data_IF_728047254630
#
_entry.id   IF_728047254630
#
_cell.length_a   1.000
_cell.length_b   1.000
_cell.length_c   1.000
_cell.angle_alpha   90.00
_cell.angle_beta   90.00
_cell.angle_gamma   90.00
#
_symmetry.space_group_name_H-M   'P 1'
#
loop_
_entity.id
_entity.type
_entity.pdbx_description
1 polymer ?
#
# COMPACT_ATOMS: atom_id res chain seq x y z
N UNK A 1 2.69 22.19 -9.11
CA UNK A 1 2.49 21.04 -10.39
C UNK A 1 3.24 19.39 -10.01
N UNK A 2 3.28 19.30 -8.97
CA UNK A 2 3.81 18.13 -8.52
C UNK A 2 3.27 17.03 -7.10
N UNK A 3 2.10 18.01 -6.78
CA UNK A 3 1.12 17.34 -5.69
C UNK A 3 -0.35 16.76 -6.50
N UNK A 4 -0.66 17.21 -7.64
CA UNK A 4 -1.84 16.87 -8.06
C UNK A 4 -1.73 15.24 -8.64
N UNK A 5 -0.64 14.74 -8.70
CA UNK A 5 -0.60 13.39 -9.55
C UNK A 5 -0.60 12.24 -8.02
N UNK A 6 -0.76 12.63 -6.99
CA UNK A 6 -0.65 11.94 -6.09
C UNK A 6 -2.26 11.04 -5.69
N UNK A 7 -3.32 10.88 -6.64
CA UNK A 7 -4.38 10.60 -6.01
C UNK A 7 -4.95 9.30 -7.13
N UNK A 8 -4.59 8.32 -7.62
CA UNK A 8 -5.00 7.58 -8.93
C UNK A 8 -5.06 6.60 -8.80
N UNK A 9 -4.65 5.50 -8.22
CA UNK A 9 -4.59 4.13 -8.21
C UNK A 9 -5.88 3.36 -7.27
N UNK A 10 -6.39 2.69 -7.65
CA UNK A 10 -8.33 2.45 -7.47
C UNK A 10 -8.17 1.59 -7.81
N UNK A 11 -8.52 0.19 -7.44
CA UNK A 11 -8.39 -1.14 -7.86
C UNK A 11 -9.86 -1.24 -7.53
N UNK A 12 -10.96 -1.32 -8.56
CA UNK A 12 -12.01 -1.81 -8.64
C UNK A 12 -12.65 -2.55 -8.81
N UNK A 13 -12.97 -3.65 -7.76
CA UNK A 13 -13.42 -4.85 -7.88
C UNK A 13 -15.01 -5.11 -8.92
N UNK A 14 -14.78 -5.27 -10.15
CA UNK A 14 -16.16 -5.56 -10.96
C UNK A 14 -16.42 -7.06 -10.81
N UNK A 15 -17.73 -7.61 -10.13
CA UNK A 15 -18.21 -8.15 -10.10
C UNK A 15 -19.93 -8.69 -10.37
N UNK A 16 -19.69 -9.84 -11.47
CA UNK A 16 -20.94 -9.68 -12.16
C UNK A 16 -22.46 -10.17 -11.08
N UNK A 17 -22.99 -9.24 -10.67
CA UNK A 17 -24.26 -8.70 -10.17
C UNK A 17 -25.58 -9.35 -10.21
N UNK A 18 -25.83 -9.32 -11.60
CA UNK A 18 -27.02 -9.77 -12.14
C UNK A 18 -27.07 -11.06 -12.44
N UNK A 19 -25.54 -11.61 -12.35
CA UNK A 19 -26.34 -13.22 -12.47
C UNK A 19 -26.36 -13.89 -10.81
N UNK A 20 -25.53 -13.71 -9.98
CA UNK A 20 -26.04 -13.94 -8.54
C UNK A 20 -27.33 -13.28 -8.12
N UNK A 21 -28.20 -12.49 -8.48
CA UNK A 21 -29.86 -12.59 -8.37
C UNK A 21 -30.46 -13.54 -9.20
N UNK A 22 -30.09 -13.82 -10.21
CA UNK A 22 -30.53 -14.40 -10.90
C UNK A 22 -30.54 -16.43 -10.59
N UNK A 23 -29.47 -16.67 -9.89
CA UNK A 23 -29.21 -18.17 -9.07
C UNK A 23 -29.77 -18.23 -7.92
N UNK A 24 -29.80 -16.62 -7.18
CA UNK A 24 -31.01 -16.66 -6.17
C UNK A 24 -32.41 -16.55 -6.30
N UNK A 25 -33.03 -16.22 -7.29
CA UNK A 25 -34.11 -16.33 -7.56
C UNK A 25 -34.73 -17.98 -7.75
N UNK A 26 -33.71 -19.17 -8.06
CA UNK A 26 -34.35 -20.61 -7.59
C UNK A 26 -34.49 -20.89 -6.42
N UNK A 27 -34.19 -20.23 -5.49
CA UNK A 27 -34.38 -20.36 -3.89
C UNK A 27 -35.57 -19.15 -3.66
N UNK A 28 -36.66 -19.62 -2.86
CA UNK A 28 -37.42 -19.09 -2.30
C UNK A 28 -37.48 -17.85 -1.24
N UNK A 29 -36.19 -16.91 -1.57
CA UNK A 29 -35.68 -16.12 -0.44
C UNK A 29 -35.69 -14.85 -1.15
N UNK A 30 -36.16 -14.05 0.07
CA UNK A 30 -36.46 -12.53 -0.23
C UNK A 30 -34.93 -11.79 -1.15
N UNK A 31 -35.45 -10.96 -1.70
CA UNK A 31 -34.10 -9.96 -2.48
C UNK A 31 -33.07 -9.17 -1.01
N UNK A 32 -33.93 -9.04 -0.39
CA UNK A 32 -33.84 -7.93 1.07
C UNK A 32 -32.82 -8.57 1.60
N UNK A 33 -32.27 -10.55 2.03
CA UNK A 33 -31.59 -11.58 2.75
C UNK A 33 -30.47 -11.61 1.55
N UNK A 34 -30.72 -11.38 0.02
CA UNK A 34 -29.59 -11.53 -0.72
C UNK A 34 -28.29 -10.73 -0.56
N UNK A 35 -29.16 -9.08 -0.56
CA UNK A 35 -28.10 -7.51 -0.45
C UNK A 35 -27.62 -8.13 1.09
N UNK A 36 -28.19 -8.55 1.94
CA UNK A 36 -27.74 -8.46 3.78
C UNK A 36 -26.90 -9.19 3.33
N UNK A 37 -26.87 -10.75 3.02
CA UNK A 37 -25.52 -12.00 2.69
C UNK A 37 -24.59 -10.73 2.08
N UNK A 38 -24.55 -10.53 0.68
CA UNK A 38 -24.03 -9.74 -0.18
C UNK A 38 -22.70 -8.79 0.84
N UNK A 39 -23.61 -8.00 1.30
CA UNK A 39 -22.77 -6.77 2.07
C UNK A 39 -22.24 -6.96 3.29
N UNK A 40 -22.73 -8.50 4.17
CA UNK A 40 -21.69 -9.08 4.95
C UNK A 40 -20.32 -9.91 4.37
N UNK A 41 -20.88 -10.04 3.28
CA UNK A 41 -19.51 -11.35 2.35
C UNK A 41 -18.55 -10.04 2.18
N UNK A 42 -18.61 -9.29 1.74
CA UNK A 42 -17.95 -7.95 0.57
C UNK A 42 -17.42 -7.33 2.41
N UNK A 43 -17.76 -7.32 3.34
CA UNK A 43 -16.93 -6.96 4.47
C UNK A 43 -16.07 -7.74 4.97
N UNK A 44 -16.06 -8.87 5.19
CA UNK A 44 -15.26 -10.07 5.27
C UNK A 44 -14.42 -10.02 4.47
N UNK A 45 -14.69 -10.20 2.98
CA UNK A 45 -13.73 -10.25 2.20
C UNK A 45 -12.77 -9.27 1.98
N UNK A 46 -13.38 -8.24 2.58
CA UNK A 46 -12.07 -6.62 2.08
C UNK A 46 -11.77 -6.83 3.47
N UNK A 47 -11.87 -7.39 4.82
CA UNK A 47 -10.88 -7.73 5.98
C UNK A 47 -9.83 -8.66 5.66
N UNK A 48 -10.37 -9.46 4.63
CA UNK A 48 -8.94 -10.65 4.41
C UNK A 48 -8.00 -9.81 3.41
N UNK A 49 -8.94 -9.65 2.19
CA UNK A 49 -8.29 -9.06 1.07
C UNK A 49 -6.72 -7.83 1.82
N UNK A 50 -7.34 -6.99 2.80
CA UNK A 50 -6.90 -5.64 3.14
C UNK A 50 -5.63 -6.75 3.92
N UNK A 51 -5.55 -7.80 4.71
CA UNK A 51 -4.51 -8.58 5.49
C UNK A 51 -3.50 -9.16 4.81
N UNK A 52 -4.37 -9.32 3.40
CA UNK A 52 -2.91 -10.48 2.38
C UNK A 52 -2.32 -8.96 1.81
N UNK A 53 -3.14 -7.87 1.90
CA UNK A 53 -1.98 -6.79 0.79
C UNK A 53 -1.08 -6.25 2.11
N UNK A 54 -1.67 -6.50 3.33
CA UNK A 54 -0.91 -6.10 4.49
C UNK A 54 0.64 -7.11 4.41
N UNK A 55 0.24 -7.99 4.04
CA UNK A 55 1.21 -9.26 4.08
C UNK A 55 2.32 -9.11 2.65
N UNK A 56 1.81 -8.33 1.53
CA UNK A 56 2.55 -8.48 0.22
C UNK A 56 3.34 -7.03 0.61
N UNK A 57 2.79 -5.90 1.31
CA UNK A 57 3.78 -4.79 1.58
C UNK A 57 5.02 -4.93 2.63
N UNK A 58 4.63 -6.03 3.34
CA UNK A 58 5.73 -6.12 4.48
C UNK A 58 6.44 -7.01 3.82
N UNK A 59 6.51 -8.10 2.88
CA UNK A 59 7.52 -8.72 2.22
C UNK A 59 8.61 -7.91 1.28
N UNK A 60 7.05 -6.99 0.55
CA UNK A 60 8.60 -5.86 -0.48
C UNK A 60 9.01 -4.81 0.46
N UNK A 61 8.56 -4.26 1.37
CA UNK A 61 9.10 -2.93 1.88
C UNK A 61 10.15 -3.61 2.94
N UNK A 62 9.51 -4.65 3.89
CA UNK A 62 10.29 -4.54 5.11
C UNK A 62 10.10 -3.74 5.88
N UNK A 63 8.99 -2.94 6.08
CA UNK A 63 9.06 -1.56 7.96
C UNK A 63 9.28 -2.30 8.95
N UNK A 64 9.83 -0.93 9.24
CA UNK A 64 10.49 -1.30 11.29
C UNK A 64 8.91 -1.26 11.90
N UNK A 65 8.23 -0.69 11.42
CA UNK A 65 6.77 -0.81 11.94
C UNK A 65 5.54 -0.56 11.35
N UNK A 66 4.91 -2.29 11.21
CA UNK A 66 3.39 -2.19 10.94
C UNK A 66 2.23 -1.56 11.24
N UNK A 67 2.26 -0.45 12.65
CA UNK A 67 1.45 0.87 12.33
C UNK A 67 1.91 1.66 11.45
N UNK A 68 2.70 2.00 10.78
CA UNK A 68 2.89 2.83 9.80
C UNK A 68 2.77 2.26 8.24
N UNK A 69 2.55 1.01 7.94
CA UNK A 69 1.53 0.72 7.22
C UNK A 69 0.57 0.44 7.24
N UNK A 70 -0.35 -0.05 7.93
CA UNK A 70 -1.87 0.35 8.20
C UNK A 70 -2.15 1.39 8.77
N UNK A 71 -1.50 2.68 8.34
CA UNK A 71 -1.54 3.97 8.33
C UNK A 71 -1.90 4.65 6.62
N UNK A 72 -1.15 3.54 6.08
CA UNK A 72 -0.95 3.73 4.60
C UNK A 72 -2.30 2.66 3.79
N UNK A 73 -2.32 1.80 4.29
CA UNK A 73 -3.25 0.79 3.36
C UNK A 73 -4.53 1.49 4.09
N UNK A 74 -5.58 1.81 3.81
CA UNK A 74 -6.38 2.54 4.53
C UNK A 74 -7.58 1.59 4.41
N UNK A 75 -8.70 1.33 5.37
CA UNK A 75 -9.80 0.94 5.24
C UNK A 75 -10.70 0.38 4.33
N UNK A 76 -10.91 -0.30 4.05
CA UNK A 76 -11.37 -0.93 2.53
C UNK A 76 -12.89 -0.16 3.10
N UNK A 77 -13.13 0.85 1.65
CA UNK A 77 -14.10 1.42 1.70
C UNK A 77 -14.81 0.90 0.99
N UNK A 78 -16.72 0.23 1.15
CA UNK A 78 -17.47 -0.03 1.04
C UNK A 78 -18.29 0.73 0.19
N UNK A 79 -18.62 1.12 -1.11
CA UNK A 79 -19.50 1.98 -1.61
C UNK A 79 -20.85 0.97 -1.85
N UNK A 80 -21.97 1.76 -0.94
CA UNK A 80 -23.51 1.40 -1.12
C UNK A 80 -23.73 2.39 -2.43
N UNK A 81 -24.06 1.46 -3.20
CA UNK A 81 -25.14 2.18 -4.62
C UNK A 81 -26.29 2.01 -4.12
N UNK A 82 -26.80 3.72 -4.42
CA UNK A 82 -27.80 4.00 -4.12
C UNK A 82 -29.53 3.15 -5.12
N UNK A 83 -30.00 2.83 -4.58
CA UNK A 83 -31.61 2.04 -5.33
C UNK A 83 -31.08 0.17 -5.31
N UNK A 84 -31.37 -0.02 -5.86
CA UNK A 84 -31.16 -1.68 -6.59
C UNK A 84 -30.00 -2.41 -6.75
N UNK A 85 -29.06 -1.74 -6.59
CA UNK A 85 -27.94 -2.07 -6.69
C UNK A 85 -26.84 -3.30 -5.70
N UNK A 86 -26.15 -3.54 -5.84
CA UNK A 86 -25.00 -3.97 -4.63
C UNK A 86 -24.29 -3.31 -4.33
N UNK A 87 -23.94 -3.55 -3.12
CA UNK A 87 -22.34 -2.84 -2.65
C UNK A 87 -21.33 -3.04 -3.71
N UNK A 88 -20.24 -2.55 -3.69
CA UNK A 88 -19.30 -2.67 -4.35
C UNK A 88 -17.76 -2.87 -2.97
N UNK A 89 -16.33 -2.95 -3.34
CA UNK A 89 -15.63 -2.63 -2.17
C UNK A 89 -14.57 -2.23 -3.15
N UNK A 90 -13.98 -0.98 -2.21
CA UNK A 90 -12.68 -0.48 -2.86
C UNK A 90 -11.40 -0.54 -2.25
N UNK A 91 -10.64 -1.05 -2.45
CA UNK A 91 -9.19 -1.17 -1.46
C UNK A 91 -8.49 0.25 -2.21
N UNK A 92 -7.97 1.08 -1.26
CA UNK A 92 -7.29 2.48 -1.81
C UNK A 92 -5.60 1.75 -0.76
N UNK A 93 -5.14 1.56 -1.69
CA UNK A 93 -3.31 1.66 -1.19
C UNK A 93 -2.73 3.36 -1.06
N UNK A 94 -2.52 3.53 0.07
CA UNK A 94 -1.84 4.65 -0.31
C UNK A 94 0.11 4.35 -0.70
N UNK A 95 0.19 3.98 -1.36
CA UNK A 95 1.78 3.47 -1.75
C UNK A 95 2.01 4.46 -2.65
N UNK A 96 2.57 5.41 -1.96
CA UNK A 96 3.48 6.34 -1.56
C UNK A 96 5.18 5.77 -1.05
N UNK A 97 5.98 7.06 -1.63
CA UNK A 97 7.41 6.94 -1.15
C UNK A 97 7.58 6.92 0.33
N UNK A 98 8.29 6.10 0.92
CA UNK A 98 8.50 5.97 1.68
C UNK A 98 10.14 6.22 2.26
N UNK A 99 10.19 6.76 3.51
CA UNK A 99 11.26 7.19 3.64
C UNK A 99 12.35 6.21 4.21
N UNK A 100 13.85 6.17 4.54
CA UNK A 100 14.79 5.12 4.34
C UNK A 100 14.43 4.95 5.69
N UNK A 101 14.54 5.85 6.56
CA UNK A 101 14.78 5.36 7.87
C UNK A 101 13.02 4.79 8.69
N UNK A 102 12.27 4.51 8.12
CA UNK A 102 10.78 3.72 8.19
C UNK A 102 11.08 2.00 7.16
N UNK A 103 12.25 2.04 6.67
CA UNK A 103 12.32 0.41 6.04
C UNK A 103 13.45 -0.04 7.40
N UNK A 104 13.67 -1.28 7.07
CA UNK A 104 14.23 -2.40 7.25
C UNK A 104 15.36 -2.52 6.23
N UNK A 105 17.19 -2.65 6.54
CA UNK A 105 17.95 -2.55 5.73
C UNK A 105 19.15 -1.94 6.07
N UNK A 106 20.00 -1.83 5.12
CA UNK A 106 21.65 -1.18 5.71
C UNK A 106 22.09 0.07 4.60
N UNK A 107 22.26 1.15 5.31
CA UNK A 107 22.91 2.46 4.34
C UNK A 107 24.42 2.20 3.87
N UNK A 108 24.86 2.09 2.78
CA UNK A 108 26.19 1.41 2.24
C UNK A 108 26.70 2.96 1.20
N UNK A 109 27.88 2.60 0.78
CA UNK A 109 28.49 3.52 0.37
C UNK A 109 29.65 5.35 0.88
N UNK A 110 29.82 5.99 0.08
CA UNK A 110 30.86 7.37 0.64
C UNK A 110 30.39 7.94 0.46
N UNK A 111 30.11 8.59 2.44
CA UNK A 111 29.88 9.69 2.03
C UNK A 111 30.81 10.94 2.24
N UNK A 112 30.72 12.21 1.77
CA UNK A 112 31.63 13.21 2.13
C UNK A 112 32.03 13.43 3.65
N UNK A 113 33.59 13.19 3.96
CA UNK A 113 34.07 13.62 4.75
C UNK A 113 33.49 15.03 5.60
N UNK A 114 33.02 15.00 7.08
CA UNK A 114 32.62 16.17 7.80
C UNK A 114 34.01 17.25 7.68
N UNK A 115 33.82 18.04 7.11
CA UNK A 115 34.73 18.92 7.15
C UNK A 115 35.89 19.18 7.90
N UNK A 116 36.87 18.37 6.91
CA UNK A 116 37.96 17.74 7.68
C UNK A 116 39.36 17.87 6.77
N UNK A 117 38.53 18.11 4.93
CA UNK A 117 39.74 18.63 3.95
C UNK A 117 40.15 20.23 4.11
N UNK A 118 41.34 20.26 4.49
CA UNK A 118 41.87 21.42 4.34
C UNK A 118 42.42 21.68 3.11
N UNK A 119 42.54 23.13 2.23
CA UNK A 119 43.47 23.09 1.45
C UNK A 119 44.44 23.00 1.11
N UNK A 120 45.67 21.86 0.81
CA UNK A 120 47.09 22.12 0.81
C UNK A 120 47.75 23.29 0.98
N UNK A 121 47.32 24.22 0.35
CA UNK A 121 48.05 26.07 -0.47
C UNK A 121 47.70 27.22 0.69
N UNK A 122 45.93 27.15 1.03
CA UNK A 122 45.94 28.09 1.94
C UNK A 122 45.63 27.58 3.40
N UNK A 123 45.56 26.24 3.77
CA UNK A 123 45.18 25.75 4.73
C UNK A 123 43.25 25.82 5.09
N UNK A 124 42.72 26.69 4.28
CA UNK A 124 41.49 27.11 4.84
C UNK A 124 40.56 25.61 4.40
N UNK A 125 39.26 25.74 4.92
CA UNK A 125 38.40 24.47 4.38
C UNK A 125 37.97 24.44 2.82
N UNK A 126 38.27 23.46 2.18
CA UNK A 126 37.74 23.39 1.01
C UNK A 126 36.33 23.34 0.92
N UNK A 127 35.76 24.48 -0.06
CA UNK A 127 34.06 24.52 -0.11
C UNK A 127 33.71 23.26 -0.55
N UNK A 128 32.74 23.06 0.04
CA UNK A 128 31.78 21.73 -0.36
C UNK A 128 31.27 21.75 -2.12
N UNK A 129 31.31 22.46 -2.98
CA UNK A 129 30.97 22.53 -4.08
C UNK A 129 32.73 22.73 -4.84
N UNK A 130 33.09 22.40 -4.05
CA UNK A 130 35.17 21.86 -5.30
C UNK A 130 35.49 20.22 -4.75
N UNK A 131 34.45 19.76 -3.39
CA UNK A 131 34.80 18.33 -3.34
C UNK A 131 33.94 17.11 -4.38
N UNK A 132 34.49 17.76 -5.59
CA UNK A 132 34.28 16.72 -6.92
C UNK A 132 34.56 15.25 -6.73
N UNK A 133 33.66 14.25 -5.98
CA UNK A 133 34.05 13.10 -5.61
C UNK A 133 32.14 12.24 -5.97
N UNK A 134 32.60 11.67 -6.78
CA UNK A 134 31.08 10.59 -7.18
C UNK A 134 30.66 10.01 -5.57
N UNK A 135 30.24 11.18 -4.56
CA UNK A 135 29.90 10.47 -2.97
C UNK A 135 27.79 10.35 -3.60
N UNK A 136 28.28 8.67 -3.37
CA UNK A 136 26.67 8.37 -3.70
C UNK A 136 26.56 6.95 -2.93
N UNK A 137 25.34 7.05 -1.69
CA UNK A 137 25.02 6.17 -0.76
C UNK A 137 24.02 5.22 -1.45
N UNK A 138 23.69 3.91 -1.18
CA UNK A 138 23.23 2.85 -1.26
C UNK A 138 22.08 2.64 0.28
N UNK A 139 20.95 2.15 -0.53
CA UNK A 139 20.33 1.92 0.57
C UNK A 139 20.14 0.07 0.27
N UNK A 140 20.38 -0.93 0.77
CA UNK A 140 19.92 -1.85 0.53
C UNK A 140 18.92 -2.37 1.41
N UNK A 141 17.75 -2.36 0.85
CA UNK A 141 16.57 -3.19 1.89
C UNK A 141 16.55 -4.32 1.76
N UNK A 142 16.27 -4.76 3.08
CA UNK A 142 15.84 -5.92 3.70
C UNK A 142 14.94 -6.55 2.77
N UNK A 143 13.99 -6.19 2.32
CA UNK A 143 12.67 -6.91 1.70
C UNK A 143 13.24 -6.49 -0.30
N UNK A 144 11.79 -6.61 -0.46
CA UNK A 144 12.23 -6.63 -1.76
C UNK A 144 12.17 -5.97 -3.15
N UNK A 145 12.84 -4.50 -2.55
CA UNK A 145 12.87 -3.66 -3.42
C UNK A 145 14.59 -2.76 -3.61
N UNK A 146 15.34 -4.02 -3.99
CA UNK A 146 16.30 -4.17 -4.14
C UNK A 146 17.01 -2.93 -3.47
N UNK A 147 18.62 -2.53 -4.36
CA UNK A 147 19.60 -1.51 -4.11
C UNK A 147 19.08 0.07 -4.47
N UNK A 148 18.76 0.90 -3.81
CA UNK A 148 18.61 2.06 -4.43
C UNK A 148 19.51 3.51 -3.80
N UNK A 149 20.08 3.86 -4.90
CA UNK A 149 21.40 4.98 -4.90
C UNK A 149 20.86 6.00 -4.65
N UNK A 150 21.60 6.83 -3.98
CA UNK A 150 21.48 8.49 -3.99
C UNK A 150 22.93 9.52 -3.92
N UNK A 151 22.82 9.74 -4.91
CA UNK A 151 23.66 10.87 -4.70
C UNK A 151 23.90 12.07 -4.43
N UNK A 152 25.07 12.56 -4.19
CA UNK A 152 25.37 13.76 -3.54
C UNK A 152 24.50 13.55 -1.98
N UNK A 153 24.51 12.39 -1.45
CA UNK A 153 24.03 12.37 0.12
C UNK A 153 24.82 11.88 1.00
N UNK A 154 24.14 12.82 2.15
CA UNK A 154 25.17 12.06 3.69
C UNK A 154 23.81 11.28 4.39
N UNK A 155 24.59 10.82 4.95
CA UNK A 155 23.95 9.61 6.42
C UNK A 155 23.50 10.95 7.55
N UNK A 156 22.04 10.80 8.42
CA UNK A 156 21.63 11.46 9.37
C UNK A 156 22.39 11.28 10.19
N UNK A 157 23.00 12.15 11.57
CA UNK A 157 23.65 11.94 12.66
C UNK A 157 23.21 10.96 13.37
N UNK A 158 21.79 10.23 13.14
CA UNK A 158 21.41 9.40 14.00
C UNK A 158 22.16 7.98 13.13
N UNK A 159 22.50 8.32 11.64
CA UNK A 159 23.09 6.76 10.84
C UNK A 159 21.66 6.21 9.77
N UNK A 160 20.78 6.43 10.11
CA UNK A 160 19.30 5.98 10.37
C UNK A 160 18.71 6.41 8.95
N UNK A 161 19.48 7.29 8.54
CA UNK A 161 18.26 7.76 7.27
C UNK A 161 19.35 8.75 6.29
N UNK A 162 19.14 8.79 4.78
CA UNK A 162 20.05 9.23 4.10
C UNK A 162 19.43 10.87 4.01
N UNK A 163 20.00 12.23 3.61
CA UNK A 163 19.82 13.39 3.30
C UNK A 163 20.66 13.76 1.80
N UNK A 164 19.48 14.69 1.44
CA UNK A 164 20.08 15.45 0.29
C UNK A 164 19.28 16.59 0.49
N UNK A 165 19.81 17.60 -0.36
CA UNK A 165 19.63 18.92 -1.11
C UNK A 165 18.71 18.46 -2.31
N UNK A 166 17.39 19.46 -2.14
CA UNK A 166 16.97 19.67 -3.57
C UNK A 166 17.42 20.82 -4.29
N UNK A 167 16.29 20.48 -5.44
CA UNK A 167 17.11 21.80 -6.49
C UNK A 167 17.11 23.30 -5.34
N UNK A 168 16.49 23.67 -4.87
CA UNK A 168 15.88 24.72 -3.74
C UNK A 168 17.11 24.74 -2.77
N UNK A 169 18.05 23.71 -2.59
CA UNK A 169 18.89 24.16 -1.49
C UNK A 169 18.38 23.46 -0.28
N UNK A 170 17.07 23.10 -0.13
CA UNK A 170 16.43 22.44 1.19
C UNK A 170 16.93 21.32 1.59
N UNK A 171 16.75 20.57 2.89
CA UNK A 171 16.93 19.12 3.33
C UNK A 171 16.11 18.62 2.89
N UNK A 172 16.49 17.50 2.66
CA UNK A 172 15.35 16.13 2.09
C UNK A 172 15.78 14.87 2.59
N UNK A 173 14.85 13.93 3.35
CA UNK A 173 14.91 12.88 3.73
C UNK A 173 14.60 12.03 2.52
N UNK A 174 15.97 10.92 2.03
CA UNK A 174 15.69 10.09 1.20
C UNK A 174 14.23 9.02 0.67
N UNK A 175 13.46 8.97 0.03
CA UNK A 175 12.72 7.63 0.15
C UNK A 175 12.82 7.15 -1.15
N UNK A 176 12.27 5.96 -1.06
CA UNK A 176 11.76 4.91 -1.59
C UNK A 176 10.57 4.89 -2.15
N UNK A 177 10.51 5.13 -3.82
CA UNK A 177 9.31 4.23 -4.16
C UNK A 177 8.67 2.76 -4.28
N UNK A 178 7.75 3.33 -3.56
CA UNK A 178 7.18 1.53 -3.58
C UNK A 178 5.98 1.04 -4.60
N UNK A 179 4.85 2.05 -5.19
CA UNK A 179 4.31 2.34 -6.15
C UNK A 179 4.71 0.74 -6.78
N UNK A 180 5.15 0.71 -7.96
CA UNK A 180 4.92 -0.10 -8.83
C UNK A 180 5.10 -1.47 -8.64
N UNK A 181 6.26 -1.88 -7.56
CA UNK A 181 6.49 -3.12 -7.25
C UNK A 181 4.88 -3.79 -6.07
N UNK A 182 4.93 -3.22 -5.49
CA UNK A 182 3.66 -3.04 -4.91
C UNK A 182 2.15 -3.44 -5.19
N UNK A 183 2.10 -3.06 -6.20
CA UNK A 183 1.12 -2.09 -6.90
C UNK A 183 0.66 -3.98 -8.04
N UNK A 184 2.10 -4.69 -8.47
CA UNK A 184 2.04 -5.40 -9.33
C UNK A 184 1.56 -6.94 -8.58
N UNK A 185 2.49 -6.72 -7.07
CA UNK A 185 2.04 -7.84 -6.25
C UNK A 185 0.81 -8.29 -5.62
N UNK A 186 0.03 -6.72 -5.47
CA UNK A 186 -1.32 -6.84 -5.18
C UNK A 186 -2.50 -7.29 -6.06
N UNK A 187 -2.21 -6.97 -7.41
CA UNK A 187 -2.35 -7.34 -8.71
C UNK A 187 -2.75 -8.83 -8.87
N UNK A 188 -1.62 -9.47 -9.00
CA UNK A 188 -1.21 -10.96 -8.77
C UNK A 188 -1.54 -11.94 -7.47
N UNK A 189 -1.21 -11.23 -6.50
CA UNK A 189 -1.60 -12.26 -5.34
C UNK A 189 -2.97 -11.94 -4.30
N UNK A 190 -3.75 -10.62 -4.94
CA UNK A 190 -4.60 -9.96 -3.80
C UNK A 190 -6.13 -9.52 -4.51
N UNK A 191 -5.82 -9.70 -5.86
CA UNK A 191 -6.74 -9.20 -6.78
C UNK A 191 -7.43 -10.14 -7.48
N UNK A 192 -6.50 -11.33 -7.72
CA UNK A 192 -6.98 -12.39 -8.68
C UNK A 192 -7.64 -13.27 -7.67
N UNK A 193 -8.03 -13.48 -6.49
CA UNK A 193 -8.60 -14.48 -5.63
C UNK A 193 -9.77 -13.45 -5.30
N UNK A 194 -9.80 -12.24 -5.47
CA UNK A 194 -10.94 -11.65 -4.85
C UNK A 194 -11.93 -11.69 -5.14
N UNK A 195 -12.68 -12.66 -6.05
CA UNK A 195 -13.60 -12.81 -6.69
C UNK A 195 -14.37 -14.03 -6.20
N UNK A 196 -13.62 -14.81 -5.96
CA UNK A 196 -13.57 -16.37 -5.76
C UNK A 196 -13.85 -16.23 -3.65
N UNK A 197 -13.09 -15.33 -3.26
CA UNK A 197 -13.46 -15.02 -1.71
C UNK A 197 -14.32 -14.61 -1.88
N UNK A 198 -14.99 -13.67 -1.79
CA UNK A 198 -16.27 -12.78 -2.06
C UNK A 198 -17.49 -13.84 -2.23
N UNK A 199 -17.31 -14.82 -3.19
CA UNK A 199 -18.36 -15.76 -3.75
C UNK A 199 -18.71 -16.54 -2.34
N UNK A 200 -17.13 -17.19 -2.09
CA UNK A 200 -17.20 -18.38 -0.95
C UNK A 200 -17.99 -18.12 0.68
N UNK A 201 -17.59 -16.47 0.67
CA UNK A 201 -18.28 -15.62 2.16
C UNK A 201 -19.74 -15.55 1.87
N UNK A 202 -20.35 -15.51 0.79
CA UNK A 202 -21.94 -14.72 0.33
C UNK A 202 -22.30 -16.37 0.31
N UNK A 203 -22.02 -17.26 -0.12
CA UNK A 203 -22.56 -18.82 -0.28
C UNK A 203 -22.60 -18.96 1.24
N UNK A 204 -21.52 -19.41 1.92
CA UNK A 204 -21.76 -19.61 3.44
C UNK A 204 -22.78 -18.51 4.30
N UNK A 205 -23.17 -17.34 3.64
CA UNK A 205 -23.63 -16.18 4.78
C UNK A 205 -24.96 -16.53 4.32
N UNK A 206 -25.62 -17.01 2.96
CA UNK A 206 -26.56 -17.05 2.95
C UNK A 206 -27.22 -18.44 3.24
N UNK A 207 -26.39 -19.66 3.45
CA UNK A 207 -26.63 -20.77 4.00
C UNK A 207 -26.83 -20.88 5.47
N UNK A 208 -26.07 -20.25 5.87
CA UNK A 208 -26.15 -19.10 6.90
C UNK A 208 -27.40 -19.31 7.86
N UNK A 209 -27.96 -17.84 6.98
CA UNK A 209 -29.32 -16.97 7.07
C UNK A 209 -30.64 -17.84 6.73
N UNK A 210 -30.52 -19.20 5.96
CA UNK A 210 -31.38 -19.80 5.38
C UNK A 210 -31.20 -21.06 6.44
N UNK A 211 -30.19 -21.54 6.69
CA UNK A 211 -30.57 -22.37 8.29
C UNK A 211 -30.94 -22.11 9.31
N UNK A 212 -30.74 -20.69 9.85
CA UNK A 212 -31.60 -19.73 10.56
C UNK A 212 -32.01 -19.50 10.60
N UNK A 213 -33.01 -19.56 9.51
CA UNK A 213 -34.62 -18.95 9.51
C UNK A 213 -34.66 -17.02 9.35
N UNK A 214 -33.50 -16.12 9.63
CA UNK A 214 -33.77 -15.48 9.55
C UNK A 214 -34.17 -14.59 8.29
N UNK A 215 -33.76 -14.91 7.29
CA UNK A 215 -34.67 -14.53 6.14
C UNK A 215 -36.38 -14.28 6.15
N UNK A 216 -36.59 -15.31 7.36
CA UNK A 216 -38.44 -15.10 7.12
C UNK A 216 -38.52 -13.75 8.18
N UNK A 217 -37.62 -12.82 8.80
CA UNK A 217 -37.56 -11.48 9.20
C UNK A 217 -37.45 -10.55 8.62
N UNK A 218 -37.06 -10.77 7.04
CA UNK A 218 -36.84 -9.76 6.44
C UNK A 218 -38.10 -9.82 5.29
N UNK A 219 -39.18 -10.86 5.14
CA UNK A 219 -40.68 -10.89 4.83
C UNK A 219 -41.78 -9.53 4.65
N UNK A 220 -41.10 -8.88 6.27
CA UNK A 220 -41.87 -7.52 6.33
C UNK A 220 -40.93 -6.58 6.24
#
# INVERSE_FOLDING_TARGET
MARERVLHGNAVIDIDVDELVKLAAGFDVPRKTIHKAWGVALKKAAITLRRRSLNEFKEVAAPRSMAMVSRRIMPPFIFRKSGFGLDEIKLWFGLNRVKVKDLKGRITGKEPPRHSLRDPNTGRFIAASERAGSWSLAFNSAGELGTQTYDNAWRSKDRKNILSRNASGRLVAAAVPLYDKIHVRIEDNVIADAEELVLKYFTHELQWRLKSGMWKGDLT
#
